data_IF_360584368263
#
_entry.id   IF_360584368263
#
_cell.length_a   1.000
_cell.length_b   1.000
_cell.length_c   1.000
_cell.angle_alpha   90.00
_cell.angle_beta   90.00
_cell.angle_gamma   90.00
#
_symmetry.space_group_name_H-M   'P 1'
#
loop_
_entity.id
_entity.type
_entity.pdbx_description
1 polymer ?
#
# COMPACT_ATOMS: atom_id res chain seq x y z
N UNK A 1 -12.91 9.26 -11.17
CA UNK A 1 -12.02 9.72 -11.79
C UNK A 1 -10.98 9.74 -10.59
N UNK A 2 -9.43 9.00 -11.12
CA UNK A 2 -8.46 8.63 -10.23
C UNK A 2 -7.43 9.91 -9.83
N UNK A 3 -6.91 10.03 -9.12
CA UNK A 3 -5.72 11.07 -8.46
C UNK A 3 -4.71 10.50 -7.79
N UNK A 4 -3.79 11.14 -7.19
CA UNK A 4 -2.66 11.11 -6.65
C UNK A 4 -2.31 12.29 -5.85
N UNK A 5 -1.90 12.35 -4.90
CA UNK A 5 -1.58 13.90 -4.34
C UNK A 5 -0.46 13.78 -3.40
N UNK A 6 0.72 14.30 -3.37
CA UNK A 6 1.95 14.31 -2.77
C UNK A 6 1.75 15.60 -1.68
N UNK A 7 1.84 14.85 -0.58
CA UNK A 7 1.59 15.76 1.10
C UNK A 7 3.19 15.67 1.32
N UNK A 8 4.01 16.94 1.75
CA UNK A 8 5.11 17.17 1.73
C UNK A 8 5.14 16.84 3.77
N UNK A 9 6.62 16.28 4.04
CA UNK A 9 5.97 16.04 5.33
C UNK A 9 6.22 17.64 6.13
N UNK A 10 6.06 17.25 7.67
CA UNK A 10 5.80 18.57 8.01
C UNK A 10 5.25 18.54 9.35
N UNK A 11 6.47 18.97 9.97
CA UNK A 11 7.19 18.79 11.53
C UNK A 11 7.46 17.38 11.89
N UNK A 12 6.15 16.93 12.18
CA UNK A 12 6.70 15.51 12.48
C UNK A 12 5.52 14.29 11.64
N UNK A 13 5.26 14.99 11.28
CA UNK A 13 4.38 13.91 10.09
C UNK A 13 5.36 13.25 8.82
N UNK A 14 4.98 12.43 8.60
CA UNK A 14 6.05 11.59 7.54
C UNK A 14 5.44 12.11 6.24
N UNK A 15 6.18 12.34 4.92
CA UNK A 15 5.75 12.84 3.85
C UNK A 15 4.45 11.40 3.33
N UNK A 16 3.70 12.02 2.58
CA UNK A 16 2.35 11.18 2.38
C UNK A 16 2.23 11.26 0.77
N UNK A 17 1.79 10.07 0.06
CA UNK A 17 1.40 10.26 -1.07
C UNK A 17 -0.44 9.91 -0.87
N UNK A 18 -1.50 10.87 -0.85
CA UNK A 18 -2.49 10.23 -1.33
C UNK A 18 -3.43 9.33 -2.89
N UNK A 19 -4.01 8.66 -2.02
CA UNK A 19 -4.25 7.74 -3.56
C UNK A 19 -6.18 7.81 -3.35
N UNK A 20 -7.00 8.41 -3.92
CA UNK A 20 -8.41 8.36 -4.36
C UNK A 20 -9.17 8.15 -5.61
N UNK A 21 -9.76 7.81 -5.60
CA UNK A 21 -11.03 7.30 -7.09
C UNK A 21 -10.15 5.65 -7.17
N UNK A 22 -10.43 5.41 -8.99
CA UNK A 22 -10.32 3.97 -9.27
C UNK A 22 -8.78 3.91 -9.90
N UNK A 23 -7.96 3.25 -8.63
CA UNK A 23 -6.56 2.82 -8.87
C UNK A 23 -6.77 0.73 -9.45
N UNK A 24 -7.16 1.60 -11.27
CA UNK A 24 -6.94 -0.03 -12.04
C UNK A 24 -5.73 0.02 -13.20
N UNK A 25 -5.73 -1.04 -13.93
CA UNK A 25 -4.67 -0.74 -14.61
C UNK A 25 -5.02 0.61 -15.66
N UNK A 26 -6.10 1.23 -15.85
CA UNK A 26 -6.39 2.00 -16.67
C UNK A 26 -5.38 3.41 -16.14
N UNK A 27 -5.06 3.78 -15.31
CA UNK A 27 -4.83 4.76 -14.59
C UNK A 27 -3.10 4.36 -14.06
N UNK A 28 -2.98 3.01 -13.99
CA UNK A 28 -1.76 2.44 -13.46
C UNK A 28 -0.57 3.48 -13.70
N UNK A 29 -0.31 3.54 -14.53
CA UNK A 29 1.18 4.19 -15.45
C UNK A 29 0.91 6.17 -14.35
N UNK A 30 0.12 6.68 -14.49
CA UNK A 30 -0.33 7.57 -13.42
C UNK A 30 0.42 7.71 -11.79
N UNK A 31 -0.32 6.46 -11.80
CA UNK A 31 -0.30 5.64 -9.62
C UNK A 31 1.70 6.21 -9.83
N UNK A 32 2.03 4.95 -10.44
CA UNK A 32 3.87 4.85 -11.18
C UNK A 32 4.39 5.66 -10.80
N UNK A 33 3.72 7.31 -12.02
CA UNK A 33 4.60 8.05 -11.77
C UNK A 33 4.78 9.07 -10.72
N UNK A 34 3.39 9.26 -9.91
CA UNK A 34 3.48 9.59 -8.53
C UNK A 34 4.24 8.65 -7.60
N UNK A 35 4.16 7.53 -7.64
CA UNK A 35 5.16 6.82 -6.52
C UNK A 35 6.37 7.13 -6.82
N UNK A 36 6.51 6.85 -8.07
CA UNK A 36 8.32 7.09 -8.04
C UNK A 36 9.20 8.13 -7.94
N UNK A 37 7.83 9.67 -7.95
CA UNK A 37 8.42 11.20 -7.98
C UNK A 37 8.42 10.55 -6.15
N UNK A 38 7.21 10.85 -5.35
CA UNK A 38 7.36 10.86 -4.34
C UNK A 38 9.04 10.02 -3.06
N UNK A 39 8.83 8.53 -4.07
CA UNK A 39 10.14 7.66 -3.13
C UNK A 39 11.12 8.78 -3.55
N UNK A 40 11.72 9.15 -4.62
CA UNK A 40 12.75 9.97 -5.12
C UNK A 40 12.76 11.23 -4.11
N UNK A 41 11.85 11.11 -3.74
CA UNK A 41 11.51 12.42 -2.75
C UNK A 41 11.82 12.48 -1.09
N UNK A 42 11.30 10.88 -1.08
CA UNK A 42 11.18 11.07 0.32
C UNK A 42 11.07 9.07 0.27
N UNK A 43 12.27 8.55 0.68
CA UNK A 43 12.60 6.79 0.86
C UNK A 43 11.12 6.32 1.84
N UNK A 44 10.88 7.05 2.70
CA UNK A 44 10.29 6.69 3.62
C UNK A 44 8.66 6.89 3.67
N UNK A 45 7.89 7.01 2.03
CA UNK A 45 6.66 7.48 2.07
C UNK A 45 5.35 7.12 2.93
N UNK A 46 4.80 7.37 3.01
CA UNK A 46 3.65 6.83 3.46
C UNK A 46 2.47 6.83 2.54
N UNK A 47 1.75 6.15 2.32
CA UNK A 47 0.88 5.41 1.30
C UNK A 47 -0.50 5.79 1.83
N UNK A 48 -1.57 6.43 1.48
CA UNK A 48 -2.44 6.55 1.94
C UNK A 48 -3.48 6.25 0.78
N UNK A 49 -4.34 4.87 0.93
CA UNK A 49 -5.22 4.40 -0.36
C UNK A 49 -6.69 4.24 0.38
N UNK A 50 -7.03 5.30 1.74
CA UNK A 50 -8.08 5.38 2.21
C UNK A 50 -9.76 5.63 0.95
N UNK A 51 -9.07 6.82 0.09
CA UNK A 51 -10.29 7.27 -0.42
C UNK A 51 -9.96 6.22 -1.75
N UNK A 52 -9.67 5.03 -2.38
CA UNK A 52 -9.81 4.49 -3.54
C UNK A 52 -11.12 3.90 -3.36
N UNK A 53 -11.55 3.68 -4.23
CA UNK A 53 -13.23 3.73 -4.91
C UNK A 53 -13.01 2.39 -5.48
N UNK A 54 -12.13 2.25 -6.26
CA UNK A 54 -12.06 0.75 -7.07
C UNK A 54 -10.78 0.46 -6.98
N UNK A 55 -10.00 -1.06 -6.99
CA UNK A 55 -8.63 -1.57 -7.37
C UNK A 55 -8.71 -2.95 -8.27
N UNK A 56 -7.64 -3.17 -8.62
CA UNK A 56 -7.16 -4.41 -9.52
C UNK A 56 -5.88 -4.83 -8.98
N UNK A 57 -5.42 -6.31 -9.67
CA UNK A 57 -4.35 -6.64 -9.50
C UNK A 57 -3.18 -5.93 -9.69
N UNK A 58 -3.18 -4.88 -10.86
CA UNK A 58 -2.56 -4.14 -10.83
C UNK A 58 -2.12 -2.90 -9.82
N UNK A 59 -2.83 -2.47 -9.10
CA UNK A 59 -2.75 -1.55 -7.96
C UNK A 59 -1.91 -2.51 -6.99
N UNK A 60 -2.28 -3.85 -6.08
CA UNK A 60 -1.20 -4.32 -5.49
C UNK A 60 0.03 -4.74 -6.26
N UNK A 61 0.37 -5.20 -7.37
CA UNK A 61 1.45 -5.45 -8.12
C UNK A 61 2.63 -3.53 -7.98
N UNK A 62 1.65 -2.70 -7.86
CA UNK A 62 2.47 -2.09 -7.88
C UNK A 62 3.00 -1.49 -6.65
N UNK A 63 2.56 -1.72 -5.67
CA UNK A 63 2.75 -1.36 -4.17
C UNK A 63 3.70 -2.65 -4.02
N UNK A 64 3.39 -3.61 -3.69
CA UNK A 64 4.58 -4.55 -3.99
C UNK A 64 6.16 -4.00 -4.77
N UNK A 65 5.81 -4.02 -6.10
CA UNK A 65 7.01 -3.61 -6.67
C UNK A 65 7.90 -2.31 -6.17
N UNK A 66 6.88 -1.37 -5.67
CA UNK A 66 7.29 -0.19 -4.63
C UNK A 66 7.84 -0.50 -3.16
N UNK A 67 7.45 -1.10 -2.74
CA UNK A 67 7.85 -1.80 -1.07
C UNK A 67 9.40 -2.62 -1.61
N UNK A 68 9.29 -3.34 -2.31
CA UNK A 68 9.94 -4.28 -2.72
C UNK A 68 11.33 -3.28 -3.03
N UNK A 69 11.07 -2.25 -3.80
CA UNK A 69 12.66 -0.90 -4.34
C UNK A 69 12.82 -0.33 -3.28
N UNK A 70 11.95 -0.03 -2.33
CA UNK A 70 12.07 1.00 -1.19
C UNK A 70 11.34 0.12 0.28
N UNK A 71 12.11 -0.63 0.62
CA UNK A 71 12.25 -1.46 1.95
C UNK A 71 11.27 -0.26 3.09
N UNK A 72 11.51 1.33 3.17
CA UNK A 72 11.15 1.97 4.29
C UNK A 72 9.41 2.86 3.96
N UNK A 73 8.56 2.58 2.30
CA UNK A 73 7.59 2.61 2.59
C UNK A 73 6.70 2.12 3.32
N UNK A 74 5.85 2.68 3.40
CA UNK A 74 4.64 2.17 4.42
C UNK A 74 3.08 2.49 3.87
N UNK A 75 2.43 1.53 3.94
CA UNK A 75 0.60 1.77 3.88
C UNK A 75 -0.06 1.90 4.77
N UNK A 76 -0.83 3.44 4.75
CA UNK A 76 -1.84 3.28 5.96
C UNK A 76 -2.35 2.07 6.37
N UNK A 77 -2.68 1.70 8.11
CA UNK A 77 -2.91 0.47 8.66
C UNK A 77 -4.71 0.26 7.59
N UNK A 78 -5.36 1.02 7.39
CA UNK A 78 -6.90 1.07 7.19
C UNK A 78 -6.89 1.34 5.63
N UNK A 79 -6.45 0.75 4.52
CA UNK A 79 -6.61 0.88 3.00
C UNK A 79 -8.61 0.73 2.79
N UNK A 80 -8.70 1.38 1.99
CA UNK A 80 -10.46 1.18 1.32
C UNK A 80 -11.07 -0.78 1.33
N UNK A 81 -11.73 -0.79 1.24
CA UNK A 81 -12.85 -1.66 1.37
C UNK A 81 -12.34 -2.51 -0.66
N UNK A 82 -12.29 -1.48 -1.20
CA UNK A 82 -11.72 -1.90 -2.36
C UNK A 82 -10.14 -2.61 -2.43
N UNK A 83 -9.49 -2.26 -1.77
CA UNK A 83 -7.94 -2.70 -1.65
C UNK A 83 -7.89 -3.79 -0.79
N UNK A 84 -8.45 -3.55 0.39
CA UNK A 84 -8.78 -5.03 1.27
C UNK A 84 -9.28 -6.34 0.63
N UNK A 85 -10.28 -6.17 0.25
CA UNK A 85 -10.96 -7.28 -0.66
C UNK A 85 -10.27 -7.68 -1.68
N UNK A 86 -9.32 -7.02 -1.96
CA UNK A 86 -8.60 -7.77 -3.30
C UNK A 86 -7.29 -8.77 -2.75
N UNK A 87 -6.72 -8.22 -1.26
CA UNK A 87 -5.34 -8.88 -1.00
C UNK A 87 -5.51 -10.20 -0.83
N UNK A 88 -6.31 -10.64 -0.36
CA UNK A 88 -6.29 -12.35 0.06
C UNK A 88 -6.93 -13.24 -1.37
N UNK A 89 -7.83 -12.61 -2.27
CA UNK A 89 -8.39 -13.17 -3.47
C UNK A 89 -6.43 -13.61 -4.34
N UNK A 90 -6.27 -12.25 -4.69
CA UNK A 90 -5.09 -12.06 -5.54
C UNK A 90 -3.65 -13.16 -4.53
N UNK A 91 -3.81 -13.74 -3.84
CA UNK A 91 -2.78 -14.26 -3.27
C UNK A 91 -1.56 -13.38 -2.75
N UNK A 92 -2.00 -12.07 -2.26
CA UNK A 92 -0.58 -10.85 -1.79
C UNK A 92 -1.00 -11.17 -0.20
N UNK A 93 -2.10 -11.99 0.16
CA UNK A 93 -1.77 -12.12 1.48
C UNK A 93 -0.83 -12.92 2.35
N UNK A 94 0.03 -12.31 3.32
CA UNK A 94 1.19 -12.85 3.87
C UNK A 94 0.77 -13.44 5.24
N UNK A 95 1.60 -14.60 5.99
CA UNK A 95 2.03 -14.58 7.14
C UNK A 95 3.01 -14.49 7.43
N UNK A 96 4.69 -14.33 6.79
CA UNK A 96 5.41 -13.57 7.17
C UNK A 96 5.78 -12.77 5.85
N UNK A 97 6.62 -11.65 6.46
CA UNK A 97 6.77 -10.57 5.63
C UNK A 97 7.79 -10.97 4.25
N UNK A 98 8.11 -10.47 3.71
CA UNK A 98 8.76 -10.08 2.17
C UNK A 98 10.03 -10.15 2.36
N UNK A 99 10.70 -11.09 1.65
CA UNK A 99 12.64 -11.01 1.69
C UNK A 99 13.38 -9.83 1.55
N UNK A 100 12.25 -8.89 1.47
CA UNK A 100 13.26 -7.64 1.19
C UNK A 100 13.02 -6.33 2.24
N UNK A 101 12.36 -6.78 3.45
CA UNK A 101 11.66 -5.59 4.36
C UNK A 101 12.95 -5.35 5.29
N UNK A 102 13.02 -4.40 5.46
CA UNK A 102 13.88 -3.61 6.49
C UNK A 102 13.42 -3.65 8.13
N UNK A 103 11.95 -4.10 8.43
CA UNK A 103 11.43 -4.09 9.49
C UNK A 103 10.32 -5.27 9.08
N UNK A 104 10.53 -6.28 9.93
CA UNK A 104 9.38 -7.56 9.90
C UNK A 104 8.11 -7.39 10.17
N UNK A 105 7.84 -6.16 10.60
CA UNK A 105 6.05 -5.42 10.95
C UNK A 105 6.07 -4.62 9.57
N UNK A 106 6.90 -4.28 8.70
CA UNK A 106 6.92 -3.40 7.83
C UNK A 106 6.42 -3.78 6.44
N UNK A 107 6.37 -4.74 6.07
CA UNK A 107 6.19 -5.54 5.17
C UNK A 107 4.39 -5.56 4.76
N UNK A 108 4.01 -4.31 3.57
CA UNK A 108 2.59 -4.32 3.89
C UNK A 108 1.63 -5.26 3.85
N UNK A 109 1.96 -6.64 3.38
CA UNK A 109 1.16 -7.45 3.03
C UNK A 109 0.77 -8.69 4.53
N UNK A 110 1.77 -8.65 5.58
CA UNK A 110 1.31 -9.54 6.58
C UNK A 110 0.17 -8.47 7.48
N UNK A 111 -0.60 -9.54 7.54
CA UNK A 111 -1.37 -9.46 8.32
C UNK A 111 -1.24 -9.62 9.74
N UNK A 112 -1.20 -8.27 10.21
CA UNK A 112 -1.07 -8.35 11.62
C UNK A 112 -1.90 -9.35 12.39
N UNK A 113 -1.75 -10.77 13.19
CA UNK A 113 -2.20 -11.51 13.41
C UNK A 113 -3.62 -11.27 14.34
N UNK A 114 -4.58 -11.09 13.68
CA UNK A 114 -5.55 -10.62 14.72
C UNK A 114 -6.20 -12.34 16.00
N UNK A 115 -5.31 -12.65 17.02
CA UNK A 115 -5.30 -13.74 17.82
C UNK A 115 -6.29 -14.45 17.45
N UNK A 116 -6.45 -16.06 17.38
CA UNK A 116 -7.29 -17.07 16.90
C UNK A 116 -8.52 -16.80 17.18
N UNK A 117 -9.93 -16.56 16.66
CA UNK A 117 -10.94 -16.73 17.37
C UNK A 117 -11.44 -18.00 17.33
N UNK A 118 -11.75 -18.34 18.56
CA UNK A 118 -12.07 -19.85 19.04
C UNK A 118 -12.80 -20.32 17.92
N UNK A 119 -12.26 -21.76 17.27
CA UNK A 119 -13.10 -22.34 16.37
C UNK A 119 -13.51 -23.38 17.84
N UNK A 120 -15.09 -23.24 18.29
CA UNK A 120 -16.03 -24.38 18.62
C UNK A 120 -16.81 -24.84 17.39
N UNK A 121 -16.06 -26.04 17.09
CA UNK A 121 -17.56 -26.87 16.62
C UNK A 121 -16.54 -28.15 15.32
#
# INVERSE_FOLDING_TARGET
MFSCTFIPALDQRPAMLQVSGEATIQHIQQFKEALVEGLKAQPDLVIDCGQVTEADLSCLQLLCAAHRGSPAIKLLPEPSSAIRDLIEPSGFARAEECCNTADPRGCLWVRAVTAPRGEDC
#
